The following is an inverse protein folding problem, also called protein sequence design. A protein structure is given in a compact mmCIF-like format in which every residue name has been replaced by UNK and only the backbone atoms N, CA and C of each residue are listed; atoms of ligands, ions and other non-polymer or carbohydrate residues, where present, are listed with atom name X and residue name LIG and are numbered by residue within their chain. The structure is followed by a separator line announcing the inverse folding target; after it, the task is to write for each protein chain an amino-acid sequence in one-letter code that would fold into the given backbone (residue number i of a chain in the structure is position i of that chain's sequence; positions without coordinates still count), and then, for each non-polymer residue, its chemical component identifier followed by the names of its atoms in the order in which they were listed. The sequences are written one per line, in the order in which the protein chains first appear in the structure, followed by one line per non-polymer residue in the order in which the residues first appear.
data_IF_112370148692
#
_entry.id   IF_112370148692
#
_cell.length_a   1.000
_cell.length_b   1.000
_cell.length_c   1.000
_cell.angle_alpha   90.00
_cell.angle_beta   90.00
_cell.angle_gamma   90.00
#
_symmetry.space_group_name_H-M   'P 1'
#
loop_
_entity.id
_entity.type
_entity.pdbx_description
1 polymer ?
#
# COMPACT_ATOMS: atom_id res chain seq x y z
N UNK A 1 10.61 41.47 -30.08
CA UNK A 1 10.70 41.96 -29.32
C UNK A 1 9.18 42.10 -28.27
N UNK A 2 9.07 41.17 -27.28
CA UNK A 2 8.08 41.08 -26.52
C UNK A 2 6.73 40.30 -27.36
N UNK A 3 6.16 39.03 -27.28
CA UNK A 3 5.25 38.41 -27.77
C UNK A 3 4.59 38.29 -26.17
N UNK A 4 4.09 38.29 -24.91
CA UNK A 4 3.62 37.68 -23.84
C UNK A 4 2.74 36.50 -23.99
N UNK A 5 2.91 35.68 -24.10
CA UNK A 5 1.68 34.52 -24.04
C UNK A 5 1.76 34.08 -22.76
N UNK A 6 0.34 34.39 -21.94
CA UNK A 6 -0.49 34.77 -20.93
C UNK A 6 -0.74 32.54 -20.23
N UNK A 7 -0.61 32.60 -19.63
CA UNK A 7 -0.79 31.37 -18.90
C UNK A 7 -1.95 31.12 -17.71
N UNK A 8 -2.96 30.70 -17.67
CA UNK A 8 -3.86 30.90 -17.37
C UNK A 8 -3.60 29.76 -15.95
N UNK A 9 -3.37 30.54 -14.59
CA UNK A 9 -3.09 29.64 -13.39
C UNK A 9 -4.43 29.18 -13.08
N UNK A 10 -3.93 27.82 -13.33
CA UNK A 10 -4.86 26.99 -12.96
C UNK A 10 -4.86 26.78 -11.12
N UNK A 11 -5.50 27.21 -10.53
CA UNK A 11 -5.62 27.33 -8.59
C UNK A 11 -6.72 26.36 -8.90
N UNK A 12 -6.61 24.79 -8.20
CA UNK A 12 -7.12 24.46 -7.77
C UNK A 12 -7.91 24.94 -6.68
N UNK A 13 -8.87 25.18 -7.22
CA UNK A 13 -10.36 25.94 -5.69
C UNK A 13 -10.24 24.57 -5.34
N UNK A 14 -10.22 24.40 -3.77
CA UNK A 14 -10.81 23.14 -3.65
C UNK A 14 -12.26 23.56 -2.76
N UNK A 15 -13.75 23.40 -3.22
CA UNK A 15 -14.72 23.47 -2.61
C UNK A 15 -14.39 23.78 -0.95
N UNK A 16 -14.58 24.87 0.01
CA UNK A 16 -14.64 24.47 1.04
C UNK A 16 -16.58 24.36 1.83
N UNK A 17 -16.43 23.15 1.75
CA UNK A 17 -17.73 23.30 2.05
C UNK A 17 -17.99 23.26 3.42
N UNK A 18 -18.62 24.68 3.57
CA UNK A 18 -19.02 25.21 5.43
C UNK A 18 -20.37 23.81 5.43
N UNK A 19 -20.09 23.45 6.20
CA UNK A 19 -21.22 22.68 6.80
C UNK A 19 -21.67 22.95 7.65
N UNK A 20 -23.40 23.27 8.16
CA UNK A 20 -24.09 24.04 8.97
C UNK A 20 -24.19 22.55 9.94
N UNK A 21 -23.90 21.40 9.88
CA UNK A 21 -24.21 20.40 11.05
C UNK A 21 -23.64 20.43 12.29
N UNK A 22 -22.12 21.59 12.54
CA UNK A 22 -21.09 21.43 13.99
C UNK A 22 -22.62 22.06 14.80
N UNK A 23 -23.66 22.85 14.59
CA UNK A 23 -24.51 23.52 15.38
C UNK A 23 -25.59 22.26 15.91
N UNK A 24 -25.90 21.32 15.49
CA UNK A 24 -26.68 19.84 15.58
C UNK A 24 -26.66 19.33 16.84
N UNK A 25 -25.02 19.09 16.26
CA UNK A 25 -23.80 17.67 17.11
C UNK A 25 -23.55 18.10 18.40
N UNK A 26 -23.45 19.95 18.55
CA UNK A 26 -22.94 20.46 19.76
C UNK A 26 -24.31 20.05 21.00
N UNK A 27 -25.42 20.64 20.05
CA UNK A 27 -27.07 20.63 21.17
C UNK A 27 -27.08 19.13 21.34
N UNK A 28 -27.29 18.17 20.94
CA UNK A 28 -27.44 16.75 21.03
C UNK A 28 -25.96 16.27 22.40
N UNK A 29 -25.10 16.32 21.92
CA UNK A 29 -24.05 16.24 22.86
C UNK A 29 -24.50 16.76 24.43
N UNK A 30 -24.61 18.21 24.56
CA UNK A 30 -24.86 19.20 25.55
C UNK A 30 -25.95 18.53 26.03
N UNK A 31 -27.21 17.86 25.28
CA UNK A 31 -28.26 17.52 26.02
C UNK A 31 -28.03 15.90 26.52
N UNK A 32 -27.60 14.75 25.65
CA UNK A 32 -27.13 13.63 26.49
C UNK A 32 -26.23 13.79 27.17
N UNK A 33 -25.16 14.57 27.67
CA UNK A 33 -24.57 14.97 28.84
C UNK A 33 -25.28 15.41 30.12
N UNK A 34 -26.02 16.24 30.00
CA UNK A 34 -27.24 17.07 31.20
C UNK A 34 -28.32 15.79 31.30
N UNK A 35 -28.66 14.82 30.33
CA UNK A 35 -29.41 14.02 30.85
C UNK A 35 -28.57 12.53 31.34
N UNK A 36 -27.75 12.41 31.37
CA UNK A 36 -26.71 11.24 31.65
C UNK A 36 -26.35 11.74 33.22
N UNK A 37 -25.99 13.16 33.33
CA UNK A 37 -25.66 13.28 35.02
C UNK A 37 -27.42 13.47 36.04
N UNK A 38 -28.28 14.01 35.03
CA UNK A 38 -29.81 13.98 35.73
C UNK A 38 -29.75 12.36 36.61
N UNK A 39 -29.65 11.82 35.55
CA UNK A 39 -29.78 10.03 35.45
C UNK A 39 -29.13 9.15 36.50
N UNK A 40 -27.84 9.48 36.83
CA UNK A 40 -26.88 8.70 37.78
C UNK A 40 -26.72 9.61 39.22
N UNK A 41 -26.95 10.84 39.16
CA UNK A 41 -26.82 11.48 40.70
C UNK A 41 -28.03 10.71 41.35
N UNK A 42 -29.07 10.10 41.78
CA UNK A 42 -29.93 9.57 42.57
C UNK A 42 -29.52 8.01 42.89
N UNK A 43 -28.82 7.17 42.13
CA UNK A 43 -28.25 5.91 41.87
C UNK A 43 -26.76 5.29 42.01
N UNK A 44 -25.89 6.43 42.31
CA UNK A 44 -24.72 6.73 43.04
C UNK A 44 -24.50 6.78 44.47
N UNK A 45 -25.69 7.14 45.26
CA UNK A 45 -25.74 7.03 46.56
C UNK A 45 -26.05 5.59 46.98
N UNK A 46 -26.52 4.59 46.35
CA UNK A 46 -27.22 2.95 46.93
C UNK A 46 -26.23 2.04 46.54
N UNK A 47 -25.19 2.43 45.76
CA UNK A 47 -24.07 1.15 45.67
C UNK A 47 -22.76 1.86 46.48
N UNK A 48 -22.41 1.50 47.16
CA UNK A 48 -21.48 1.30 47.97
C UNK A 48 -19.75 1.92 47.37
N UNK A 49 -18.90 2.81 48.05
CA UNK A 49 -17.97 2.60 47.73
C UNK A 49 -16.79 0.88 47.58
N UNK A 50 -16.59 0.35 46.76
CA UNK A 50 -15.59 -0.39 46.89
C UNK A 50 -14.04 0.84 46.57
N UNK A 51 -13.09 0.71 47.32
CA UNK A 51 -12.15 1.33 46.96
C UNK A 51 -11.53 1.31 46.17
N UNK A 52 -11.23 2.36 45.15
CA UNK A 52 -10.59 2.41 44.26
C UNK A 52 -8.65 1.77 43.84
N UNK A 53 -8.33 1.37 45.66
CA UNK A 53 -7.21 0.88 44.97
C UNK A 53 -6.56 -0.14 44.51
N UNK A 54 -7.81 -1.49 44.63
CA UNK A 54 -7.38 -2.80 43.30
C UNK A 54 -7.53 -1.91 42.14
N UNK A 55 -8.35 -1.09 41.90
CA UNK A 55 -8.25 -1.14 40.00
C UNK A 55 -6.91 0.14 39.81
N UNK A 56 -6.54 0.48 40.64
CA UNK A 56 -5.09 1.27 40.51
C UNK A 56 -3.46 0.86 40.64
N UNK A 57 -4.07 -0.25 41.22
CA UNK A 57 -2.54 -1.20 41.95
C UNK A 57 -2.01 -1.79 40.72
N UNK A 58 -2.75 -1.99 39.78
CA UNK A 58 -2.14 -2.44 38.44
C UNK A 58 -1.43 -1.68 37.61
N UNK A 59 -2.16 -0.25 37.48
CA UNK A 59 -1.82 0.95 36.55
C UNK A 59 -0.33 1.24 37.10
N UNK A 60 -0.21 1.30 38.38
CA UNK A 60 1.17 1.58 38.87
C UNK A 60 2.04 0.70 38.66
N UNK A 61 2.30 -0.70 38.42
CA UNK A 61 3.29 -1.68 38.00
C UNK A 61 3.78 -1.58 36.52
N UNK A 62 2.43 -1.08 35.84
CA UNK A 62 3.09 -1.12 34.10
C UNK A 62 4.04 0.31 33.97
N UNK A 63 3.50 1.01 34.61
CA UNK A 63 4.06 2.53 34.71
C UNK A 63 6.14 2.58 35.32
N UNK A 64 5.98 1.57 36.17
CA UNK A 64 7.48 1.03 36.95
C UNK A 64 8.03 0.25 35.99
N UNK A 65 8.19 -0.57 34.78
CA UNK A 65 8.83 -1.34 33.60
C UNK A 65 9.13 -0.44 33.17
N UNK A 66 10.66 -0.28 32.85
CA UNK A 66 10.98 0.07 31.50
C UNK A 66 10.55 -0.16 30.11
N UNK A 67 10.92 0.54 29.51
CA UNK A 67 9.92 0.15 28.14
C UNK A 67 11.02 -0.91 27.68
N UNK A 68 10.66 -2.14 26.96
CA UNK A 68 11.26 -2.78 26.50
C UNK A 68 12.50 -2.30 25.30
N UNK A 69 13.46 -2.39 25.33
CA UNK A 69 14.42 -1.58 24.52
C UNK A 69 14.23 -1.84 22.90
N UNK A 70 13.77 -0.78 22.08
CA UNK A 70 13.44 -1.13 20.68
C UNK A 70 14.31 -1.87 20.03
N UNK A 71 14.03 -3.15 19.11
CA UNK A 71 14.70 -3.93 18.64
C UNK A 71 15.78 -2.57 17.88
N UNK A 72 17.24 -3.10 18.31
CA UNK A 72 17.93 -1.85 17.26
C UNK A 72 17.73 -2.55 15.97
N UNK A 73 17.29 -2.13 15.43
CA UNK A 73 17.15 -2.49 13.51
C UNK A 73 18.77 -2.75 13.75
N UNK A 74 19.19 -3.81 13.31
CA UNK A 74 20.90 -4.24 13.04
C UNK A 74 20.82 -2.83 11.84
N UNK A 75 22.21 -2.48 11.62
CA UNK A 75 22.53 -1.78 10.60
C UNK A 75 22.78 -2.69 9.48
N UNK A 76 21.66 -2.45 7.91
CA UNK A 76 21.98 -3.36 7.05
C UNK A 76 23.31 -4.16 6.93
N UNK A 77 23.71 -5.16 7.61
CA UNK A 77 24.72 -6.22 6.82
C UNK A 77 23.82 -6.27 5.32
N UNK A 78 24.60 -6.63 4.29
CA UNK A 78 24.16 -7.07 3.46
C UNK A 78 23.98 -8.06 3.48
N UNK A 79 22.78 -8.55 4.00
CA UNK A 79 22.69 -10.68 3.34
C UNK A 79 22.46 -10.08 1.97
N UNK A 80 23.61 -10.92 1.87
CA UNK A 80 24.12 -11.10 0.14
C UNK A 80 22.92 -11.05 -0.85
N UNK A 81 22.51 -10.35 -1.76
CA UNK A 81 21.47 -10.18 -2.64
C UNK A 81 21.05 -11.18 -3.47
N UNK A 82 19.72 -11.81 -2.93
CA UNK A 82 18.84 -12.57 -3.71
C UNK A 82 18.31 -12.01 -5.19
N UNK A 83 18.71 -12.67 -6.07
CA UNK A 83 18.24 -12.38 -7.06
C UNK A 83 16.49 -12.81 -7.90
N UNK A 84 16.14 -12.34 -8.30
CA UNK A 84 15.05 -12.83 -9.22
C UNK A 84 15.18 -13.53 -9.86
N UNK A 85 16.49 -13.70 -10.38
CA UNK A 85 17.09 -15.06 -11.05
C UNK A 85 18.16 -15.82 -10.21
N UNK A 86 17.85 -16.30 -9.14
CA UNK A 86 18.26 -17.74 -8.81
C UNK A 86 19.59 -17.43 -7.67
N UNK A 87 19.43 -17.01 -6.16
CA UNK A 87 19.61 -17.86 -5.29
C UNK A 87 19.24 -18.31 -4.15
N UNK A 88 17.99 -17.71 -4.05
CA UNK A 88 16.37 -18.36 -3.49
C UNK A 88 15.88 -17.50 -4.75
N UNK A 89 14.68 -18.80 -5.69
CA UNK A 89 13.76 -17.88 -5.83
C UNK A 89 12.68 -17.65 -5.44
N UNK A 90 12.50 -16.50 -5.30
CA UNK A 90 11.28 -15.93 -4.48
C UNK A 90 9.96 -15.92 -4.94
N UNK A 91 10.20 -16.36 -6.23
CA UNK A 91 8.97 -16.70 -6.93
C UNK A 91 8.17 -17.88 -6.60
N UNK A 92 9.28 -18.99 -6.48
CA UNK A 92 8.67 -20.27 -5.98
C UNK A 92 8.58 -20.14 -4.53
N UNK A 93 9.59 -19.75 -3.79
CA UNK A 93 9.18 -19.76 -2.74
C UNK A 93 7.68 -18.86 -2.48
N UNK A 94 7.08 -17.76 -2.40
CA UNK A 94 6.02 -17.46 -3.06
C UNK A 94 4.95 -18.28 -3.37
N UNK A 95 5.25 -18.72 -4.30
CA UNK A 95 4.15 -20.29 -4.87
C UNK A 95 4.07 -21.17 -4.04
N UNK A 96 5.36 -21.38 -3.24
CA UNK A 96 4.96 -22.77 -2.55
C UNK A 96 4.20 -22.17 -0.76
N UNK A 97 4.42 -20.75 -0.69
CA UNK A 97 3.61 -20.19 0.00
C UNK A 97 2.13 -19.89 -0.03
N UNK A 98 2.08 -20.39 -1.67
CA UNK A 98 0.15 -19.82 -2.03
C UNK A 98 -0.02 -18.36 -2.33
N UNK A 99 0.89 -17.83 -2.74
CA UNK A 99 0.72 -16.33 -2.05
C UNK A 99 0.58 -16.31 -4.22
N UNK A 100 1.33 -16.85 -4.74
CA UNK A 100 0.87 -17.21 -6.46
C UNK A 100 0.80 -18.58 -6.76
N UNK A 101 -0.09 -18.60 -8.24
CA UNK A 101 -0.27 -19.54 -8.47
C UNK A 101 0.17 -19.41 -9.62
N UNK A 102 0.59 -20.16 -10.96
CA UNK A 102 1.26 -20.82 -12.20
C UNK A 102 -0.24 -20.79 -12.80
N UNK A 103 -0.27 -20.24 -14.07
CA UNK A 103 -1.06 -20.34 -14.42
C UNK A 103 -1.12 -21.26 -15.85
N UNK A 104 -1.68 -21.54 -16.62
CA UNK A 104 -1.94 -22.93 -17.54
C UNK A 104 -0.97 -22.21 -18.96
N UNK A 105 -0.48 -20.95 -18.69
CA UNK A 105 0.40 -20.19 -19.68
C UNK A 105 1.81 -20.41 -19.11
N UNK A 106 1.77 -20.53 -17.86
CA UNK A 106 3.57 -20.53 -17.20
C UNK A 106 3.56 -18.97 -16.69
N UNK A 107 2.53 -18.00 -16.55
CA UNK A 107 2.37 -16.49 -16.35
C UNK A 107 1.99 -16.68 -14.52
N UNK A 108 2.70 -15.92 -13.72
CA UNK A 108 2.73 -16.13 -12.55
C UNK A 108 1.36 -15.07 -11.79
N UNK A 109 0.52 -15.85 -11.83
CA UNK A 109 -1.04 -14.91 -10.68
C UNK A 109 -1.10 -14.76 -9.71
N UNK A 110 -1.63 -14.35 -8.83
CA UNK A 110 -1.92 -14.71 -7.48
C UNK A 110 -3.31 -15.65 -7.50
N UNK A 111 -2.34 -16.38 -6.48
CA UNK A 111 -3.52 -17.45 -5.95
C UNK A 111 -5.16 -17.24 -5.74
N UNK A 112 -6.07 -17.54 -5.72
CA UNK A 112 -7.53 -17.08 -5.89
C UNK A 112 -7.51 -16.93 -4.20
N UNK A 113 -6.87 -17.99 -3.58
CA UNK A 113 -7.05 -18.50 -2.07
C UNK A 113 -6.80 -16.30 -1.87
N UNK A 114 -5.36 -15.93 -2.16
CA UNK A 114 -4.98 -14.90 -1.35
C UNK A 114 -5.44 -13.67 -1.83
N UNK A 115 -5.79 -13.92 -3.00
CA UNK A 115 -6.45 -12.51 -4.21
C UNK A 115 -7.16 -12.04 -3.22
N UNK A 116 -8.34 -13.38 -3.04
CA UNK A 116 -9.31 -12.77 -1.76
C UNK A 116 -9.44 -11.98 -0.67
N UNK A 117 -8.54 -12.64 0.03
CA UNK A 117 -8.24 -12.38 1.21
C UNK A 117 -7.65 -11.24 1.19
N UNK A 118 -6.65 -11.18 0.17
CA UNK A 118 -6.26 -9.73 0.26
C UNK A 118 -7.18 -8.73 -0.25
N UNK A 119 -8.12 -8.71 -1.21
CA UNK A 119 -8.97 -8.37 -1.42
C UNK A 119 -10.38 -7.87 -0.21
N UNK A 120 -10.66 -8.69 0.72
CA UNK A 120 -11.29 -8.30 2.02
C UNK A 120 -10.83 -7.37 3.01
N UNK A 121 -9.03 -7.30 2.67
CA UNK A 121 -8.60 -6.29 4.01
C UNK A 121 -9.00 -5.24 2.82
N UNK A 122 -8.48 -5.12 1.67
CA UNK A 122 -8.35 -4.05 1.07
C UNK A 122 -10.07 -2.84 1.53
N UNK A 123 -11.00 -3.70 1.20
CA UNK A 123 -12.00 -3.43 1.69
C UNK A 123 -12.58 -2.70 3.39
N UNK A 124 -11.62 -3.62 4.09
CA UNK A 124 -11.98 -3.24 5.64
C UNK A 124 -11.05 -1.74 5.68
N UNK A 125 -10.04 -1.46 4.77
CA UNK A 125 -9.68 -0.20 5.46
C UNK A 125 -10.25 0.99 5.02
N UNK A 126 -10.11 1.64 6.52
CA UNK A 126 -10.67 2.87 6.63
C UNK A 126 -10.26 3.97 5.42
N UNK A 127 -10.77 5.10 5.86
CA UNK A 127 -10.54 6.09 4.79
C UNK A 127 -9.18 7.22 4.97
N UNK A 128 -8.65 8.08 4.29
CA UNK A 128 -7.30 8.68 4.47
C UNK A 128 -6.79 8.88 6.12
N UNK A 129 -8.27 9.60 6.93
CA UNK A 129 -7.72 10.03 7.88
C UNK A 129 -7.05 8.47 8.72
N UNK A 130 -7.33 7.50 8.55
CA UNK A 130 -6.47 6.44 9.10
C UNK A 130 -5.27 5.64 8.71
N UNK A 131 -4.87 6.09 7.51
CA UNK A 131 -4.07 5.67 7.14
C UNK A 131 -2.25 5.73 7.64
N UNK A 132 -2.49 6.86 8.68
CA UNK A 132 -0.74 6.70 9.55
C UNK A 132 -0.84 5.66 11.17
N UNK A 133 -2.24 5.36 11.42
CA UNK A 133 -2.63 4.82 12.05
C UNK A 133 -2.52 3.08 11.91
N UNK A 134 -3.25 3.57 10.65
CA UNK A 134 -2.81 1.74 9.84
C UNK A 134 -1.50 1.19 9.56
N UNK A 135 -0.77 2.44 9.27
CA UNK A 135 1.03 2.06 8.76
C UNK A 135 1.33 2.00 10.23
N UNK A 136 0.95 2.48 11.01
CA UNK A 136 1.84 2.37 12.87
C UNK A 136 1.74 1.07 13.65
N UNK A 137 0.06 0.63 13.13
CA UNK A 137 0.15 -0.95 13.53
C UNK A 137 0.30 -1.68 12.58
N UNK A 138 0.83 -1.57 11.24
CA UNK A 138 1.58 -2.41 10.83
C UNK A 138 2.65 -2.48 10.96
N UNK A 139 3.62 -1.72 11.91
CA UNK A 139 5.36 -1.91 12.34
C UNK A 139 4.98 -1.81 13.44
N UNK A 140 4.09 -1.87 14.39
CA UNK A 140 3.99 -2.11 15.60
C UNK A 140 4.79 -1.24 16.55
N UNK A 141 4.36 0.24 15.95
CA UNK A 141 4.73 1.76 16.72
C UNK A 141 4.29 2.70 16.77
N UNK A 142 4.07 3.57 17.16
CA UNK A 142 2.93 4.80 17.84
C UNK A 142 3.09 5.61 17.12
N UNK A 143 1.66 5.65 16.30
CA UNK A 143 1.51 6.47 15.45
C UNK A 143 2.08 7.81 14.98
N UNK A 144 2.46 8.49 16.60
CA UNK A 144 3.21 9.99 16.46
C UNK A 144 4.25 10.05 16.30
N UNK A 145 4.95 9.16 16.15
CA UNK A 145 6.38 8.96 15.31
C UNK A 145 6.34 8.35 13.98
N UNK A 146 5.30 8.20 13.63
CA UNK A 146 5.11 8.18 11.99
C UNK A 146 4.88 9.73 11.15
N UNK A 147 5.80 10.10 10.47
CA UNK A 147 5.46 11.42 9.50
C UNK A 147 4.39 10.98 8.50
N UNK A 148 3.52 11.15 7.95
CA UNK A 148 3.04 10.88 6.79
C UNK A 148 2.70 12.01 5.55
N UNK A 149 2.77 12.10 4.20
CA UNK A 149 2.66 13.23 3.50
C UNK A 149 2.88 13.12 2.52
N UNK A 150 2.46 14.23 1.23
CA UNK A 150 2.73 13.69 0.04
C UNK A 150 3.13 15.52 -0.56
N UNK A 151 4.36 14.84 -1.54
CA UNK A 151 5.35 15.42 -2.41
C UNK A 151 5.27 15.62 -3.83
N UNK A 152 5.76 16.44 -4.68
CA UNK A 152 5.38 16.52 -5.81
C UNK A 152 5.75 14.54 -6.42
N UNK A 153 6.31 13.73 -5.76
CA UNK A 153 6.50 12.69 -6.20
C UNK A 153 5.50 11.19 -5.45
N UNK A 154 4.79 12.40 -4.80
CA UNK A 154 3.79 11.46 -4.37
C UNK A 154 3.49 11.26 -2.55
N UNK A 155 2.73 10.38 -2.12
CA UNK A 155 2.98 10.02 -0.82
C UNK A 155 4.18 9.14 0.12
N UNK A 156 4.55 9.84 0.71
CA UNK A 156 5.85 9.43 1.55
C UNK A 156 5.41 9.12 3.31
N UNK A 157 6.33 8.30 3.68
CA UNK A 157 6.25 7.78 5.15
C UNK A 157 7.36 7.98 5.92
N UNK A 158 7.55 8.63 6.86
CA UNK A 158 9.21 8.48 7.63
C UNK A 158 8.90 7.95 9.12
N UNK A 159 9.77 7.50 9.88
CA UNK A 159 9.24 6.71 11.34
C UNK A 159 10.85 7.20 11.69
N UNK A 160 10.84 8.69 12.28
CA UNK A 160 11.66 9.41 13.12
C UNK A 160 12.42 9.67 12.20
N UNK A 161 13.48 9.67 11.85
CA UNK A 161 14.65 10.39 10.83
C UNK A 161 14.29 9.20 9.55
N UNK A 162 14.07 8.47 9.59
CA UNK A 162 14.20 7.04 8.58
C UNK A 162 12.96 6.84 7.63
N UNK A 163 13.47 6.90 6.60
CA UNK A 163 12.12 6.69 5.36
C UNK A 163 11.99 5.17 5.15
N UNK A 164 10.74 5.25 5.56
CA UNK A 164 9.46 4.09 5.79
C UNK A 164 8.89 3.40 3.75
N UNK A 165 9.00 4.54 3.54
CA UNK A 165 8.40 3.87 2.00
C UNK A 165 8.10 5.16 1.36
N UNK A 166 7.58 4.86 -0.14
CA UNK A 166 7.14 5.92 -1.04
C UNK A 166 6.48 5.45 -2.19
N UNK A 167 5.10 5.87 -2.24
CA UNK A 167 3.77 5.47 -3.31
C UNK A 167 3.72 6.55 -3.65
N UNK A 168 3.75 6.21 -5.15
CA UNK A 168 2.76 6.82 -6.32
C UNK A 168 1.65 7.54 -5.87
N UNK A 169 0.40 6.92 -5.40
CA UNK A 169 -0.47 7.37 -5.16
C UNK A 169 -0.62 6.55 -3.87
N UNK A 170 -2.22 7.09 -3.10
CA UNK A 170 -2.62 6.21 -1.70
C UNK A 170 -3.46 4.92 -2.58
N UNK A 171 -3.60 4.99 -3.79
CA UNK A 171 -4.14 3.48 -4.38
C UNK A 171 -2.73 2.62 -4.02
N UNK A 172 -1.28 2.58 -4.31
CA UNK A 172 -0.09 2.43 -4.29
C UNK A 172 -0.30 1.94 -2.80
N UNK A 173 -0.34 3.05 -1.77
CA UNK A 173 -0.04 2.26 -0.28
C UNK A 173 -0.88 1.81 0.04
N UNK A 174 -2.51 1.93 -0.04
CA UNK A 174 -3.41 0.50 0.51
C UNK A 174 -3.17 -0.47 0.11
N UNK A 175 -2.66 -0.66 -1.32
CA UNK A 175 -2.13 -1.69 -1.68
C UNK A 175 -1.14 -2.99 -0.73
N UNK A 176 0.18 -2.10 -0.46
CA UNK A 176 1.04 -2.14 -0.01
C UNK A 176 0.81 -2.55 1.45
N UNK A 177 0.51 -1.49 1.69
CA UNK A 177 -0.27 -1.80 3.41
C UNK A 177 -1.08 -3.35 4.14
N UNK A 178 -1.98 -3.05 3.20
CA UNK A 178 -2.78 -5.13 2.93
C UNK A 178 -2.12 -5.73 2.83
N UNK A 179 -1.10 -5.88 1.33
CA UNK A 179 -0.72 -7.10 1.09
C UNK A 179 0.22 -7.43 2.46
N UNK A 180 1.29 -6.56 2.68
CA UNK A 180 2.17 -6.69 4.10
C UNK A 180 1.04 -7.36 4.99
N UNK A 181 -0.02 -6.62 5.64
CA UNK A 181 -0.91 -7.37 6.33
C UNK A 181 -1.39 -8.78 6.22
N UNK A 182 -1.30 -9.09 4.82
CA UNK A 182 -1.99 -10.29 4.64
C UNK A 182 -0.59 -11.79 4.54
N UNK A 183 0.61 -10.97 4.06
CA UNK A 183 1.52 -11.82 4.02
C UNK A 183 2.24 -12.35 5.09
N UNK A 184 1.99 -11.58 6.34
CA UNK A 184 2.03 -12.74 7.35
C UNK A 184 1.77 -13.95 7.93
N UNK A 185 0.53 -14.36 7.48
CA UNK A 185 0.34 -15.76 7.27
C UNK A 185 0.63 -16.55 6.27
N UNK A 186 0.54 -16.28 5.33
CA UNK A 186 1.29 -17.21 4.26
C UNK A 186 3.12 -17.09 4.19
N UNK A 187 3.66 -16.37 4.68
CA UNK A 187 4.89 -16.37 4.06
C UNK A 187 5.44 -15.38 6.07
N UNK A 188 5.55 -16.00 6.98
CA UNK A 188 6.08 -15.29 8.24
C UNK A 188 7.46 -14.64 8.24
N UNK A 189 8.61 -15.12 7.46
CA UNK A 189 9.83 -14.57 7.11
C UNK A 189 9.54 -13.00 6.10
N UNK A 190 8.45 -12.30 5.98
CA UNK A 190 8.20 -11.41 5.41
C UNK A 190 9.57 -10.08 5.63
N UNK A 191 9.71 -10.02 7.05
CA UNK A 191 10.45 -8.87 7.82
C UNK A 191 12.27 -9.62 7.54
N UNK A 192 12.15 -10.98 7.10
CA UNK A 192 13.85 -11.09 6.86
C UNK A 192 14.16 -10.76 5.34
N UNK A 193 13.36 -10.34 4.44
CA UNK A 193 13.56 -9.95 2.97
C UNK A 193 13.96 -8.83 3.20
N UNK A 194 15.21 -8.71 2.37
CA UNK A 194 15.61 -7.44 1.79
C UNK A 194 14.41 -6.35 1.61
N UNK A 195 14.90 -4.91 1.47
CA UNK A 195 13.87 -4.07 1.55
C UNK A 195 13.73 -3.75 -0.09
N UNK A 196 14.95 -4.19 -0.76
CA UNK A 196 14.77 -4.55 -2.37
C UNK A 196 13.80 -5.57 -2.71
N UNK A 197 13.63 -7.07 -1.56
CA UNK A 197 12.60 -7.73 -2.52
C UNK A 197 11.51 -7.54 -1.76
N UNK A 198 11.28 -6.88 -0.76
CA UNK A 198 10.05 -6.32 -0.20
C UNK A 198 9.45 -5.71 -1.72
N UNK A 199 9.98 -4.84 -2.33
CA UNK A 199 9.91 -3.34 -2.41
C UNK A 199 9.44 -4.52 -4.20
N UNK A 200 10.15 -5.62 -4.44
CA UNK A 200 9.85 -6.10 -5.90
C UNK A 200 8.71 -7.02 -5.49
N UNK A 201 8.65 -7.58 -4.35
CA UNK A 201 7.19 -8.61 -4.08
C UNK A 201 5.99 -7.78 -4.21
N UNK A 202 6.13 -6.12 -3.41
CA UNK A 202 5.16 -5.62 -3.76
C UNK A 202 4.76 -4.76 -4.90
N UNK A 203 5.68 -4.56 -5.77
CA UNK A 203 5.52 -3.96 -7.28
C UNK A 203 4.91 -5.40 -8.36
N UNK A 204 5.41 -6.45 -8.02
CA UNK A 204 4.83 -7.95 -8.71
C UNK A 204 3.20 -8.01 -8.16
N UNK A 205 2.55 -7.46 -6.84
CA UNK A 205 1.45 -7.97 -6.13
C UNK A 205 0.27 -6.67 -7.14
N UNK A 206 0.87 -5.69 -6.88
CA UNK A 206 0.48 -4.14 -7.23
C UNK A 206 -0.09 -3.99 -8.89
N UNK A 207 0.64 -4.89 -9.71
CA UNK A 207 0.57 -5.22 -11.16
C UNK A 207 -0.39 -6.73 -11.63
N UNK A 208 -0.58 -7.29 -10.34
CA UNK A 208 -1.53 -8.14 -10.38
C UNK A 208 -3.10 -7.44 -9.94
N UNK A 209 -3.00 -6.51 -9.49
CA UNK A 209 -4.11 -6.09 -8.95
C UNK A 209 -5.18 -5.60 -10.71
N UNK A 210 -6.59 -5.74 -10.47
CA UNK A 210 -7.58 -5.59 -11.58
C UNK A 210 -8.14 -4.51 -10.77
N UNK A 211 -8.54 -4.31 -9.89
CA UNK A 211 -9.43 -3.51 -9.39
C UNK A 211 -8.83 -2.61 -8.03
N UNK A 212 -9.21 -0.98 -8.29
CA UNK A 212 -8.63 0.00 -7.30
C UNK A 212 -8.59 -0.13 -5.63
N UNK A 213 -7.52 -0.01 -5.45
CA UNK A 213 -7.96 -0.15 -3.65
C UNK A 213 -8.61 0.97 -3.06
N UNK A 214 -8.79 1.95 -3.71
CA UNK A 214 -9.52 3.22 -3.14
C UNK A 214 -10.61 3.80 -3.77
N UNK A 215 -11.15 2.85 -5.11
CA UNK A 215 -12.28 3.66 -5.54
C UNK A 215 -12.93 2.21 -6.45
N UNK A 216 -12.38 1.33 -6.36
CA UNK A 216 -12.88 -0.26 -6.98
C UNK A 216 -13.28 0.19 -8.91
N UNK A 217 -12.35 0.87 -8.80
CA UNK A 217 -12.39 0.79 -10.54
C UNK A 217 -11.55 0.11 -11.24
N UNK A 218 -11.62 -0.20 -12.50
CA UNK A 218 -10.62 -1.42 -13.16
C UNK A 218 -9.43 -0.82 -13.19
N UNK A 219 -8.53 -1.32 -13.33
CA UNK A 219 -7.06 -1.25 -12.75
C UNK A 219 -6.69 -1.75 -14.24
N UNK A 220 -5.88 -1.30 -14.87
CA UNK A 220 -5.59 -1.30 -16.66
C UNK A 220 -3.52 -1.03 -16.07
N UNK A 221 -3.12 -2.59 -16.53
CA UNK A 221 -1.49 -2.90 -16.64
C UNK A 221 -1.20 -2.36 -18.56
N UNK A 222 -0.16 -1.53 -18.61
CA UNK A 222 -0.19 -1.13 -20.04
C UNK A 222 1.99 -1.19 -20.23
N UNK A 223 2.24 -1.85 -21.03
CA UNK A 223 3.68 -2.09 -21.18
C UNK A 223 4.26 -1.49 -22.50
N UNK A 224 4.71 -0.54 -22.08
CA UNK A 224 5.45 0.45 -23.93
C UNK A 224 6.88 0.03 -24.10
N UNK A 225 7.36 -0.21 -24.68
CA UNK A 225 8.91 -0.33 -25.06
C UNK A 225 9.35 1.12 -25.23
N UNK A 226 10.59 1.08 -24.77
CA UNK A 226 11.34 2.62 -24.81
C UNK A 226 12.65 2.19 -24.98
N UNK A 227 13.42 2.84 -25.68
CA UNK A 227 15.02 2.81 -26.21
C UNK A 227 15.98 2.42 -24.74
N UNK A 228 16.59 1.66 -24.91
CA UNK A 228 17.37 1.14 -24.12
C UNK A 228 18.86 2.21 -24.10
N UNK A 229 19.38 2.66 -23.24
CA UNK A 229 20.30 3.31 -23.34
C UNK A 229 21.67 2.75 -23.88
N UNK A 230 22.04 1.73 -23.84
CA UNK A 230 22.66 1.19 -24.67
C UNK A 230 22.38 -0.05 -25.87
N UNK A 231 23.31 -0.03 -26.85
CA UNK A 231 23.21 -0.19 -28.28
C UNK A 231 22.50 -1.97 -28.18
N UNK A 232 21.24 -2.33 -28.34
CA UNK A 232 20.64 -3.58 -27.96
C UNK A 232 20.30 -4.20 -27.09
N UNK A 233 19.99 -3.44 -25.77
CA UNK A 233 19.09 -3.65 -25.13
C UNK A 233 17.67 -2.75 -25.66
N UNK A 234 16.49 -3.95 -25.43
CA UNK A 234 14.78 -3.59 -25.30
C UNK A 234 14.56 -3.26 -23.67
N UNK A 235 13.90 -1.94 -23.52
CA UNK A 235 13.48 -1.76 -22.45
C UNK A 235 12.08 -1.50 -22.65
N UNK A 236 11.25 -1.77 -21.36
CA UNK A 236 9.87 -1.72 -21.16
C UNK A 236 9.36 -0.47 -19.87
N UNK A 237 8.78 0.06 -20.18
CA UNK A 237 8.01 0.58 -19.11
C UNK A 237 6.58 0.31 -19.20
N UNK A 238 6.58 -0.31 -17.64
CA UNK A 238 5.43 -0.78 -17.30
C UNK A 238 5.19 -0.30 -16.57
N UNK A 239 3.26 0.35 -16.46
CA UNK A 239 2.69 0.83 -15.84
C UNK A 239 1.09 0.59 -15.79
N UNK A 240 0.79 0.39 -14.43
CA UNK A 240 -0.25 0.28 -13.89
C UNK A 240 -0.97 1.02 -13.27
N UNK A 241 -2.54 1.97 -13.60
CA UNK A 241 -3.13 2.71 -13.67
C UNK A 241 -4.66 2.77 -13.32
N UNK A 242 -5.20 2.81 -12.25
CA UNK A 242 -6.70 2.77 -12.20
C UNK A 242 -7.55 4.01 -13.30
N UNK A 243 -8.37 3.19 -14.17
CA UNK A 243 -9.40 4.31 -14.82
C UNK A 243 -10.51 4.53 -14.26
N UNK A 244 -10.73 4.67 -12.73
CA UNK A 244 -11.64 5.61 -12.47
C UNK A 244 -11.32 6.84 -12.03
N UNK A 245 -10.14 6.36 -11.09
CA UNK A 245 -9.20 8.11 -10.25
C UNK A 245 -8.01 8.42 -10.91
N UNK A 246 -7.63 8.01 -12.01
CA UNK A 246 -6.38 8.02 -12.27
C UNK A 246 -5.25 7.99 -11.66
N UNK A 247 -5.14 7.00 -10.71
CA UNK A 247 -4.47 6.41 -8.98
C UNK A 247 -2.95 5.35 -10.04
N UNK A 248 -2.31 5.65 -10.68
CA UNK A 248 -0.68 5.20 -10.06
C UNK A 248 -0.42 4.49 -9.47
N UNK A 249 -0.54 2.59 -9.48
CA UNK A 249 -0.18 2.16 -8.69
C UNK A 249 0.87 1.67 -9.17
N UNK A 250 1.45 1.24 -9.83
CA UNK A 250 2.99 0.91 -10.34
C UNK A 250 3.34 2.15 -11.64
N UNK A 251 4.66 2.06 -11.84
CA UNK A 251 5.19 2.75 -12.84
C UNK A 251 7.15 2.32 -12.63
N UNK A 252 7.52 1.83 -13.99
CA UNK A 252 8.96 1.23 -13.61
C UNK A 252 9.50 0.83 -14.73
N UNK A 253 10.77 0.56 -15.33
CA UNK A 253 11.29 0.22 -16.28
C UNK A 253 12.01 -0.93 -16.44
N UNK A 254 11.94 -2.31 -17.05
CA UNK A 254 12.44 -3.71 -16.76
C UNK A 254 13.19 -3.60 -17.82
N UNK A 255 13.86 -4.21 -17.73
CA UNK A 255 14.95 -4.83 -18.88
C UNK A 255 14.22 -6.03 -19.21
N UNK A 256 14.24 -6.23 -20.54
CA UNK A 256 14.13 -7.46 -21.22
C UNK A 256 14.81 -8.80 -21.19
N UNK A 257 15.09 -9.77 -20.49
CA UNK A 257 16.07 -10.66 -20.65
C UNK A 257 15.99 -11.25 -21.96
N UNK A 258 16.89 -11.63 -22.98
CA UNK A 258 16.56 -11.99 -23.94
C UNK A 258 16.19 -13.62 -24.31
N UNK A 259 15.35 -13.89 -23.58
CA UNK A 259 14.91 -15.13 -23.16
C UNK A 259 13.46 -15.39 -23.83
N UNK A 260 12.41 -14.43 -23.80
CA UNK A 260 11.19 -14.39 -24.22
C UNK A 260 10.93 -13.87 -25.86
N UNK A 261 11.38 -15.01 -26.84
CA UNK A 261 11.05 -14.36 -27.98
C UNK A 261 9.31 -15.47 -27.78
N UNK A 262 8.14 -14.40 -27.61
CA UNK A 262 7.30 -14.48 -27.76
C UNK A 262 6.59 -14.47 -29.71
N UNK A 263 6.90 -15.72 -30.15
CA UNK A 263 6.44 -16.19 -31.36
C UNK A 263 4.84 -16.05 -31.85
N UNK A 264 4.95 -14.90 -32.68
CA UNK A 264 3.92 -15.09 -33.64
C UNK A 264 4.15 -13.80 -34.20
N UNK A 265 4.43 -14.57 -35.70
CA UNK A 265 4.12 -13.60 -37.04
C UNK A 265 5.03 -14.07 -38.23
N UNK A 266 4.69 -15.76 -38.10
CA UNK A 266 5.13 -16.40 -39.34
C UNK A 266 3.29 -16.68 -40.27
N UNK A 267 2.78 -16.08 -40.64
CA UNK A 267 2.01 -15.96 -42.03
C UNK A 267 2.41 -15.51 -42.98
N UNK A 268 2.69 -16.79 -43.79
CA UNK A 268 3.24 -16.66 -45.41
C UNK A 268 2.32 -16.37 -45.87
N UNK A 269 2.13 -14.82 -46.92
CA UNK A 269 1.81 -14.59 -48.45
C UNK A 269 2.92 -14.65 -49.36
N UNK A 270 2.91 -15.70 -49.28
CA UNK A 270 3.90 -16.23 -50.94
C UNK A 270 2.72 -16.01 -52.18
N UNK A 271 3.06 -14.42 -53.17
CA UNK A 271 2.42 -14.55 -53.94
C UNK A 271 2.91 -14.72 -55.32
N UNK A 272 2.29 -16.08 -56.05
CA UNK A 272 3.25 -16.61 -57.15
C UNK A 272 2.66 -15.26 -58.23
N UNK A 273 4.07 -14.16 -58.69
CA UNK A 273 3.91 -13.90 -60.14
C UNK A 273 4.44 -14.87 -61.14
N UNK A 274 2.89 -14.98 -62.23
CA UNK A 274 3.48 -15.72 -63.39
C UNK A 274 2.59 -15.26 -64.37
N UNK A 275 3.08 -14.19 -65.34
CA UNK A 275 1.78 -13.83 -66.33
C UNK A 275 2.83 -14.98 -67.37
N UNK A 276 1.58 -15.41 -68.24
CA UNK A 276 1.12 -15.45 -69.34
C UNK A 276 -0.07 -16.26 -69.67
#
# INVERSE_FOLDING_TARGET
MSGHRFLPDSGVRQPRLRSPLVFPLFLLTLVCGTLGWLVWVPYGVFLGVLPPVVVFGFALAELSSPPPSPPRLPSARPSPPLSLDGRVDLAAALHGAGVFSADADGTLSLSPQFAEEWRARVLDTEGRDHDREALAGLLGVDPDRIELGWDERGLFARLDRGTVGRWASRAAFVADLTAVATFRRYYPEWWRLSTADRNRVLGALRLCLRTCPTCDGAVSVETKRVAGAERGGTKRRVSATCRGCDASLFDGVVEQSAGEQSGSEEGAGVHPQNTR
#
